data_IF_017600473187
#
_entry.id   IF_017600473187
#
_cell.length_a   1.000
_cell.length_b   1.000
_cell.length_c   1.000
_cell.angle_alpha   90.00
_cell.angle_beta   90.00
_cell.angle_gamma   90.00
#
_symmetry.space_group_name_H-M   'P 1'
#
loop_
_entity.id
_entity.type
_entity.pdbx_description
1 polymer ?
#
# COMPACT_ATOMS: atom_id res chain seq x y z
N UNK A 1 0.85 -22.56 -3.72
CA UNK A 1 -0.84 -22.45 -3.40
C UNK A 1 -1.49 -20.95 -3.59
N UNK A 2 -2.65 -20.88 -4.43
CA UNK A 2 -3.07 -19.37 -4.91
C UNK A 2 -4.63 -19.38 -4.15
N UNK A 3 -4.45 -18.45 -4.08
CA UNK A 3 -5.78 -17.49 -3.13
C UNK A 3 -6.54 -16.43 -3.50
N UNK A 4 -7.56 -16.44 -3.95
CA UNK A 4 -8.78 -15.38 -4.10
C UNK A 4 -9.28 -14.37 -3.12
N UNK A 5 -8.91 -13.58 -2.39
CA UNK A 5 -9.18 -12.54 -0.99
C UNK A 5 -10.22 -11.69 -1.85
N UNK A 6 -11.41 -11.16 -1.29
CA UNK A 6 -12.37 -9.96 -1.75
C UNK A 6 -12.17 -9.34 -0.24
N UNK A 7 -12.56 -7.99 -0.78
CA UNK A 7 -12.44 -7.01 0.68
C UNK A 7 -13.37 -5.99 0.19
N UNK A 8 -14.47 -5.69 0.72
CA UNK A 8 -15.45 -4.36 0.60
C UNK A 8 -14.87 -3.63 0.69
N UNK A 9 -14.20 -3.43 1.41
CA UNK A 9 -13.27 -1.97 1.89
C UNK A 9 -12.06 -2.34 2.97
N UNK A 10 -10.78 -1.44 2.63
CA UNK A 10 -9.44 -1.55 2.83
C UNK A 10 -9.39 -0.41 3.17
N UNK A 11 -9.00 0.16 4.43
CA UNK A 11 -8.24 1.61 4.92
C UNK A 11 -7.14 1.36 5.74
N UNK A 12 -5.99 2.10 5.05
CA UNK A 12 -4.83 1.99 5.36
C UNK A 12 -4.36 3.33 6.39
N UNK A 13 -4.41 3.67 7.25
CA UNK A 13 -3.36 5.08 7.60
C UNK A 13 -2.11 5.12 8.25
N UNK A 14 -1.37 5.93 8.06
CA UNK A 14 0.18 5.92 8.88
C UNK A 14 0.70 7.39 8.87
N UNK A 15 1.66 7.44 8.95
CA UNK A 15 2.60 8.60 9.02
C UNK A 15 3.65 8.46 7.54
N UNK A 16 3.98 9.49 7.12
CA UNK A 16 4.93 9.28 5.56
C UNK A 16 5.99 10.42 5.98
N UNK A 17 7.28 9.51 5.50
CA UNK A 17 8.21 10.77 5.20
C UNK A 17 8.59 10.29 3.59
N UNK A 18 8.41 11.47 2.72
CA UNK A 18 8.85 10.78 1.31
C UNK A 18 9.60 12.40 0.59
N UNK A 19 10.39 11.69 -0.11
CA UNK A 19 11.52 12.60 -0.81
C UNK A 19 11.89 12.19 -1.50
N UNK A 20 11.66 12.60 -3.02
CA UNK A 20 11.63 11.96 -4.19
C UNK A 20 10.61 12.71 -5.58
N UNK A 21 10.06 12.22 -6.86
CA UNK A 21 9.39 12.61 -7.19
C UNK A 21 8.25 11.60 -7.44
N UNK A 22 7.24 12.15 -7.62
CA UNK A 22 5.78 11.39 -7.69
C UNK A 22 5.68 11.74 -9.08
N UNK A 23 5.43 10.73 -9.77
CA UNK A 23 5.86 11.20 -11.85
C UNK A 23 6.55 12.22 -12.17
N UNK A 24 6.27 13.49 -11.79
CA UNK A 24 6.86 14.93 -12.56
C UNK A 24 6.98 15.64 -11.23
N UNK A 25 6.13 15.54 -9.99
CA UNK A 25 6.28 16.49 -8.85
C UNK A 25 7.13 16.29 -7.95
N UNK A 26 8.16 17.15 -7.41
CA UNK A 26 8.99 16.60 -6.18
C UNK A 26 8.23 16.74 -5.17
N UNK A 27 8.06 16.00 -4.89
CA UNK A 27 7.52 15.80 -2.79
C UNK A 27 8.96 16.07 -2.04
N UNK A 28 8.70 16.94 -1.07
CA UNK A 28 9.62 16.96 0.00
C UNK A 28 8.40 17.09 1.42
N UNK A 29 7.90 15.83 1.78
CA UNK A 29 6.79 15.91 2.52
C UNK A 29 7.01 14.79 3.80
N UNK A 30 6.60 15.11 4.92
CA UNK A 30 6.38 14.62 6.12
C UNK A 30 4.96 14.79 6.55
N UNK A 31 4.11 13.51 7.26
CA UNK A 31 2.88 13.84 7.56
C UNK A 31 1.95 12.70 7.18
N UNK A 32 0.97 12.94 7.25
CA UNK A 32 -0.06 11.69 7.80
C UNK A 32 -0.72 11.02 6.56
N UNK A 33 -1.02 10.18 6.53
CA UNK A 33 -1.39 9.85 5.58
C UNK A 33 -3.22 8.51 5.63
N UNK A 34 -3.59 9.08 4.70
CA UNK A 34 -4.84 7.93 4.70
C UNK A 34 -5.18 7.40 3.05
N UNK A 35 -5.41 5.67 2.93
CA UNK A 35 -5.95 5.40 1.86
C UNK A 35 -7.46 4.34 2.26
N UNK A 36 -8.35 4.64 1.71
CA UNK A 36 -9.58 4.13 1.66
C UNK A 36 -9.95 3.77 0.10
N UNK A 37 -9.76 2.17 0.01
CA UNK A 37 -10.44 1.39 -1.06
C UNK A 37 -11.24 0.74 -0.78
N UNK A 38 -12.06 0.71 -2.12
CA UNK A 38 -13.49 -0.24 -1.96
C UNK A 38 -13.14 -1.31 -3.27
N UNK A 39 -14.18 -2.17 -3.03
CA UNK A 39 -14.27 -3.39 -3.90
C UNK A 39 -12.73 -4.03 -4.50
N UNK A 40 -11.69 -4.11 -3.42
CA UNK A 40 -10.81 -5.04 -3.83
C UNK A 40 -10.72 -6.25 -3.37
N UNK A 41 -10.37 -6.42 -5.14
CA UNK A 41 -9.98 -7.86 -5.36
C UNK A 41 -8.41 -8.53 -5.08
N UNK A 42 -7.86 -9.59 -4.55
CA UNK A 42 -6.76 -10.00 -4.58
C UNK A 42 -6.30 -11.67 -4.91
N UNK A 43 -5.77 -11.60 -5.80
CA UNK A 43 -4.34 -13.21 -6.16
C UNK A 43 -3.28 -13.91 -5.15
N UNK A 44 -3.28 -14.03 -4.70
CA UNK A 44 -1.73 -14.46 -3.56
C UNK A 44 -1.72 -15.63 -4.22
N UNK A 45 -0.63 -15.46 -4.60
CA UNK A 45 0.45 -16.63 -4.61
C UNK A 45 1.40 -16.88 -3.76
N UNK A 46 1.19 -17.68 -2.81
CA UNK A 46 1.82 -18.31 -1.91
C UNK A 46 3.17 -19.27 -2.06
N UNK A 47 4.33 -19.51 -2.14
CA UNK A 47 5.28 -20.63 -2.32
C UNK A 47 5.86 -20.34 -1.11
N UNK A 48 6.20 -21.95 -0.22
CA UNK A 48 6.32 -22.30 1.03
C UNK A 48 6.86 -23.95 1.07
N UNK A 49 7.74 -24.19 2.43
CA UNK A 49 7.94 -25.69 2.55
C UNK A 49 7.42 -25.49 4.21
N UNK A 50 6.95 -26.82 4.39
CA UNK A 50 6.48 -27.28 6.02
C UNK A 50 8.00 -27.58 6.15
N UNK A 51 8.85 -26.34 7.29
CA UNK A 51 9.64 -26.74 8.05
C UNK A 51 9.38 -27.69 9.57
N UNK A 52 10.53 -28.57 9.55
CA UNK A 52 10.22 -29.71 11.49
C UNK A 52 11.04 -28.66 12.03
N UNK A 53 10.86 -28.25 13.22
CA UNK A 53 11.26 -27.74 14.30
C UNK A 53 10.87 -28.11 15.85
N UNK A 54 11.49 -28.82 16.47
CA UNK A 54 11.60 -29.50 18.05
C UNK A 54 9.99 -30.18 17.60
N UNK A 55 10.07 -31.10 16.51
CA UNK A 55 8.75 -31.97 16.75
C UNK A 55 7.44 -31.00 16.58
N UNK A 56 7.44 -30.06 15.93
CA UNK A 56 6.54 -28.99 15.85
C UNK A 56 6.14 -28.81 14.31
N UNK A 57 5.79 -28.56 12.89
CA UNK A 57 5.78 -28.35 11.43
C UNK A 57 5.42 -26.97 11.86
N UNK A 58 6.15 -26.48 10.88
CA UNK A 58 6.50 -24.81 10.77
C UNK A 58 5.77 -24.77 9.34
N UNK A 59 4.81 -23.95 8.92
CA UNK A 59 4.73 -23.28 7.47
C UNK A 59 5.84 -22.20 6.96
N UNK A 60 7.18 -22.10 7.09
CA UNK A 60 7.61 -21.25 6.51
C UNK A 60 7.47 -20.89 4.97
N UNK A 61 6.79 -19.38 4.31
CA UNK A 61 6.37 -18.94 3.40
C UNK A 61 7.94 -18.51 2.98
N UNK A 62 8.45 -19.04 0.98
CA UNK A 62 9.73 -18.82 0.46
C UNK A 62 9.50 -17.44 -0.16
N UNK A 63 7.96 -17.23 -1.08
CA UNK A 63 7.50 -16.09 -1.71
C UNK A 63 6.01 -15.77 -1.54
N UNK A 64 5.50 -14.47 -1.62
CA UNK A 64 4.35 -13.99 -1.41
C UNK A 64 4.45 -13.37 -2.57
N UNK A 65 3.34 -13.42 -3.80
CA UNK A 65 3.11 -12.39 -4.49
C UNK A 65 1.70 -12.11 -4.30
N UNK A 66 1.46 -11.02 -4.81
CA UNK A 66 0.06 -10.42 -5.05
C UNK A 66 -0.31 -9.12 -6.11
N UNK A 67 -1.67 -9.53 -6.29
CA UNK A 67 -2.13 -8.83 -7.83
C UNK A 67 -3.25 -8.27 -7.02
N UNK A 68 -3.74 -7.18 -6.75
CA UNK A 68 -5.06 -6.76 -6.26
C UNK A 68 -5.14 -6.23 -7.61
N UNK A 69 -6.62 -6.07 -7.77
CA UNK A 69 -7.39 -5.18 -8.53
C UNK A 69 -8.75 -4.19 -7.40
N UNK A 70 -8.49 -3.08 -7.74
CA UNK A 70 -9.19 -2.13 -6.54
C UNK A 70 -10.29 -1.65 -7.57
N UNK A 71 -11.05 -1.44 -7.22
CA UNK A 71 -12.44 -0.45 -7.49
C UNK A 71 -12.50 0.88 -7.50
N UNK A 72 -12.56 1.44 -6.51
CA UNK A 72 -12.66 2.69 -6.09
C UNK A 72 -11.06 3.00 -4.94
N UNK A 73 -10.61 4.17 -5.30
CA UNK A 73 -9.44 4.19 -4.47
C UNK A 73 -9.66 6.09 -3.83
N UNK A 74 -9.61 6.31 -2.61
CA UNK A 74 -8.98 7.66 -2.29
C UNK A 74 -7.69 7.75 -1.11
N UNK A 75 -6.83 8.66 -1.97
CA UNK A 75 -5.75 8.73 -1.09
C UNK A 75 -6.11 10.64 -0.60
N UNK A 76 -5.00 10.74 0.58
CA UNK A 76 -5.30 11.91 1.05
C UNK A 76 -3.45 11.66 1.85
N UNK A 77 -3.34 12.64 1.98
CA UNK A 77 -1.83 12.60 2.44
C UNK A 77 -1.41 14.57 3.23
N UNK A 78 -1.07 14.48 3.98
CA UNK A 78 -1.21 16.16 4.93
C UNK A 78 0.29 16.26 4.31
N UNK A 79 0.66 17.58 3.89
CA UNK A 79 2.26 18.39 3.80
C UNK A 79 2.96 17.44 2.88
N UNK A 80 2.46 16.98 1.60
CA UNK A 80 3.25 16.09 0.40
C UNK A 80 3.92 17.56 -0.20
N UNK A 81 3.95 19.11 -0.34
CA UNK A 81 4.29 19.70 -0.44
C UNK A 81 4.92 20.75 0.30
N UNK A 82 5.63 20.56 1.37
CA UNK A 82 7.01 21.45 2.15
C UNK A 82 7.85 22.33 1.22
N UNK A 83 7.69 23.74 1.12
CA UNK A 83 8.47 24.34 0.20
C UNK A 83 7.99 24.68 -1.18
N UNK A 84 6.99 24.78 -1.81
CA UNK A 84 6.78 25.81 -3.03
C UNK A 84 5.21 26.35 -2.81
N UNK A 85 5.48 27.60 -2.03
CA UNK A 85 4.46 28.46 -2.62
C UNK A 85 3.48 28.31 -3.76
N UNK A 86 4.25 28.22 -4.72
CA UNK A 86 4.13 28.14 -6.25
C UNK A 86 2.71 26.82 -6.56
N UNK A 87 2.46 25.97 -5.31
CA UNK A 87 1.73 24.64 -5.95
C UNK A 87 0.46 24.87 -4.95
N UNK A 88 0.13 25.89 -4.46
CA UNK A 88 -1.15 25.76 -3.41
C UNK A 88 -2.26 26.67 -4.58
N UNK A 89 -1.17 27.03 -5.56
CA UNK A 89 -2.30 27.85 -6.64
C UNK A 89 -2.70 27.08 -7.75
N UNK A 90 -3.65 25.68 -7.57
CA UNK A 90 -4.34 25.36 -8.86
C UNK A 90 -5.42 25.46 -8.27
N UNK A 91 -5.77 26.83 -8.20
CA UNK A 91 -7.51 27.57 -8.39
C UNK A 91 -7.84 27.42 -10.30
N UNK A 92 -9.14 27.19 -10.51
CA UNK A 92 -9.68 27.02 -11.70
C UNK A 92 -9.57 28.54 -12.13
#
# INVERSE_FOLDING_TARGET
MEVDVKFPGVFIEGSYKANGLIVVFPINGKGVFNISMSDVSATWKLSGQVIKRNEVDYLRLDHFNMRPVVGDMKFYASELFTGSDELSECQP
#
